data_IF_511518410542
#
_entry.id   IF_511518410542
#
_cell.length_a   1.000
_cell.length_b   1.000
_cell.length_c   1.000
_cell.angle_alpha   90.00
_cell.angle_beta   90.00
_cell.angle_gamma   90.00
#
_symmetry.space_group_name_H-M   'P 1'
#
loop_
_entity.id
_entity.type
_entity.pdbx_description
1 polymer ?
#
# COMPACT_ATOMS: atom_id res chain seq x y z
N UNK A 1 42.11 16.81 7.60
CA UNK A 1 41.06 15.79 7.96
C UNK A 1 40.16 16.29 8.56
N UNK A 2 39.14 16.51 7.58
CA UNK A 2 37.52 17.75 8.25
C UNK A 2 36.98 16.44 8.98
N UNK A 3 36.19 16.45 10.44
CA UNK A 3 35.35 15.56 11.08
C UNK A 3 34.52 15.23 10.00
N UNK A 4 34.05 13.87 9.95
CA UNK A 4 32.57 13.23 9.68
C UNK A 4 31.95 13.76 10.24
N UNK A 5 30.96 14.31 9.79
CA UNK A 5 29.57 14.87 10.61
C UNK A 5 28.83 13.25 11.21
N UNK A 6 29.62 13.20 12.39
CA UNK A 6 28.59 12.10 13.13
C UNK A 6 27.50 11.89 13.50
N UNK A 7 26.57 12.70 12.59
CA UNK A 7 25.12 12.87 13.09
C UNK A 7 24.10 11.94 12.11
N UNK A 8 23.99 11.14 13.18
CA UNK A 8 23.28 9.81 13.09
C UNK A 8 21.48 10.37 12.40
N UNK A 9 21.40 10.23 11.18
CA UNK A 9 20.46 10.68 10.66
C UNK A 9 19.20 9.48 11.34
N UNK A 10 17.87 9.78 10.44
CA UNK A 10 17.23 8.31 10.27
C UNK A 10 17.58 7.19 10.57
N UNK A 11 18.70 6.87 9.75
CA UNK A 11 19.24 5.68 9.33
C UNK A 11 20.72 5.90 10.35
N UNK A 12 21.09 4.62 11.27
CA UNK A 12 22.61 4.53 11.70
C UNK A 12 23.59 4.96 10.07
N UNK A 13 24.77 5.66 10.77
CA UNK A 13 25.85 5.38 9.64
C UNK A 13 26.62 3.83 9.80
N UNK A 14 27.62 3.78 8.96
CA UNK A 14 27.80 2.89 8.70
C UNK A 14 29.20 2.73 9.69
N UNK A 15 29.49 3.82 10.14
CA UNK A 15 30.63 4.03 11.00
C UNK A 15 30.21 3.60 12.33
N UNK A 16 28.80 4.00 12.81
CA UNK A 16 27.96 3.88 14.18
C UNK A 16 28.68 2.46 14.84
N UNK A 17 28.89 2.30 16.04
CA UNK A 17 28.55 1.50 17.09
C UNK A 17 28.39 -0.30 16.57
N UNK A 18 29.26 -1.18 16.41
CA UNK A 18 28.60 -2.75 15.50
C UNK A 18 27.56 -3.38 16.64
N UNK A 19 28.14 -2.65 18.04
CA UNK A 19 26.81 -3.38 18.89
C UNK A 19 25.34 -2.52 18.67
N UNK A 20 25.77 -1.06 18.26
CA UNK A 20 24.18 -0.27 18.11
C UNK A 20 23.45 -0.98 16.65
N UNK A 21 24.57 -1.12 16.18
CA UNK A 21 23.91 -1.58 14.35
C UNK A 21 23.84 -3.12 14.42
N UNK A 22 24.05 -3.58 14.95
CA UNK A 22 23.72 -5.50 15.30
C UNK A 22 22.18 -5.16 16.45
N UNK A 23 21.98 -4.30 17.20
CA UNK A 23 20.57 -4.33 18.20
C UNK A 23 20.14 -3.59 17.38
N UNK A 24 19.96 -2.99 16.40
CA UNK A 24 18.74 -2.04 15.66
C UNK A 24 18.71 -3.53 14.11
N UNK A 25 19.66 -3.93 13.87
CA UNK A 25 18.95 -4.81 12.93
C UNK A 25 17.91 -6.27 13.95
N UNK A 26 18.83 -6.77 14.78
CA UNK A 26 17.48 -7.89 15.43
C UNK A 26 16.48 -6.28 16.07
N UNK A 27 16.38 -5.28 16.05
CA UNK A 27 14.93 -4.63 16.67
C UNK A 27 14.22 -4.69 15.28
N UNK A 28 14.56 -4.80 14.04
CA UNK A 28 14.09 -4.60 12.36
C UNK A 28 13.36 -5.96 12.50
N UNK A 29 14.33 -6.97 12.75
CA UNK A 29 13.87 -8.39 12.60
C UNK A 29 12.88 -8.58 13.59
N UNK A 30 13.16 -8.64 14.93
CA UNK A 30 11.71 -8.74 15.65
C UNK A 30 10.73 -8.36 14.96
N UNK A 31 10.71 -6.68 14.54
CA UNK A 31 9.48 -5.98 14.42
C UNK A 31 8.54 -6.86 13.27
N UNK A 32 9.32 -7.17 12.52
CA UNK A 32 9.11 -7.79 10.82
C UNK A 32 8.73 -9.30 11.72
N UNK A 33 8.79 -10.02 12.24
CA UNK A 33 8.30 -11.54 12.56
C UNK A 33 6.82 -10.95 13.59
N UNK A 34 6.46 -10.31 14.59
CA UNK A 34 5.34 -9.62 14.91
C UNK A 34 4.24 -8.80 13.43
N UNK A 35 4.53 -8.43 12.96
CA UNK A 35 3.69 -7.96 11.81
C UNK A 35 3.47 -8.81 10.83
N UNK A 36 4.75 -9.95 10.58
CA UNK A 36 4.50 -11.67 9.73
C UNK A 36 2.99 -11.92 10.94
N UNK A 37 3.38 -12.38 12.00
CA UNK A 37 2.86 -13.13 13.26
C UNK A 37 0.65 -12.01 13.04
N UNK A 38 0.99 -10.71 13.00
CA UNK A 38 -0.33 -10.21 13.03
C UNK A 38 -0.72 -10.56 11.79
N UNK A 39 -0.41 -10.38 10.38
CA UNK A 39 -0.87 -10.31 9.00
C UNK A 39 -1.04 -11.54 8.69
N UNK A 40 -1.09 -12.72 9.09
CA UNK A 40 -0.64 -14.19 8.83
C UNK A 40 -2.08 -14.52 10.01
N UNK A 41 -2.70 -13.19 11.02
CA UNK A 41 -3.44 -13.64 11.60
C UNK A 41 -3.07 -14.77 12.83
N UNK A 42 -1.98 -14.94 13.58
CA UNK A 42 -1.39 -15.91 14.41
C UNK A 42 -1.69 -14.93 15.73
N UNK A 43 -1.89 -13.62 15.78
CA UNK A 43 -2.25 -12.79 16.80
C UNK A 43 -3.35 -11.54 16.76
N UNK A 44 -4.20 -11.30 17.34
CA UNK A 44 -4.78 -10.12 17.24
C UNK A 44 -3.92 -8.80 17.33
N UNK A 45 -4.73 -7.61 17.38
CA UNK A 45 -4.02 -6.05 17.45
C UNK A 45 -4.36 -6.15 18.98
N UNK A 46 -5.30 -7.06 19.27
CA UNK A 46 -5.61 -6.57 20.54
C UNK A 46 -5.18 -7.50 21.72
N UNK A 47 -4.18 -8.91 20.99
CA UNK A 47 -3.36 -9.41 21.97
C UNK A 47 -2.08 -8.47 22.08
N UNK A 48 -1.47 -8.00 20.89
CA UNK A 48 -0.26 -7.15 20.91
C UNK A 48 -0.61 -6.01 21.82
N UNK A 49 -1.59 -5.28 21.79
CA UNK A 49 -2.08 -4.51 23.39
C UNK A 49 -1.65 -4.72 24.34
N UNK A 50 -2.45 -5.70 24.95
CA UNK A 50 -2.33 -6.55 26.29
C UNK A 50 -0.55 -6.82 26.48
N UNK A 51 -0.07 -7.41 25.66
CA UNK A 51 1.50 -7.73 26.18
C UNK A 51 1.88 -6.69 26.12
N UNK A 52 1.38 -5.18 25.80
CA UNK A 52 2.46 -4.31 25.67
C UNK A 52 3.31 -3.84 24.58
N UNK A 53 3.10 -4.84 23.41
CA UNK A 53 3.71 -4.92 22.32
C UNK A 53 3.41 -3.28 21.62
N UNK A 54 1.98 -3.22 21.26
CA UNK A 54 1.07 -2.27 20.59
C UNK A 54 0.79 -1.44 21.61
N UNK A 55 1.09 0.47 21.23
CA UNK A 55 0.19 0.74 21.97
C UNK A 55 -1.33 1.04 21.36
N UNK A 56 -2.48 1.86 22.75
CA UNK A 56 -3.48 2.29 22.13
C UNK A 56 -3.91 2.62 20.70
N UNK A 57 -3.04 3.29 20.40
CA UNK A 57 -3.01 3.87 19.09
C UNK A 57 -2.82 2.78 17.89
N UNK A 58 -2.71 1.65 18.13
CA UNK A 58 -2.32 0.53 17.11
C UNK A 58 -0.99 0.39 16.77
N UNK A 59 -0.24 1.41 17.08
CA UNK A 59 1.19 1.36 16.36
C UNK A 59 2.11 0.84 17.71
N UNK A 60 3.22 -0.62 17.28
CA UNK A 60 4.17 -1.05 17.96
C UNK A 60 4.58 0.29 18.67
N UNK A 61 4.63 -0.45 19.73
CA UNK A 61 5.61 0.06 21.58
C UNK A 61 6.76 0.25 21.15
N UNK A 62 7.42 1.62 21.78
CA UNK A 62 8.85 2.22 21.44
C UNK A 62 9.70 1.17 22.30
N UNK A 63 9.63 0.04 22.60
CA UNK A 63 10.65 -1.40 23.19
C UNK A 63 11.80 -1.91 23.02
N UNK A 64 13.11 -1.55 23.64
CA UNK A 64 14.29 -1.77 23.02
C UNK A 64 14.25 -3.53 22.95
N UNK A 65 14.75 -3.38 21.46
CA UNK A 65 14.97 -4.81 21.08
C UNK A 65 14.08 -5.26 20.00
N UNK A 66 12.59 -4.20 19.83
CA UNK A 66 11.73 -4.16 19.12
C UNK A 66 11.59 -2.75 18.53
N UNK A 67 12.09 -1.85 18.39
CA UNK A 67 12.48 -0.59 17.83
C UNK A 67 13.71 -0.29 17.78
N UNK A 68 14.32 0.18 16.76
CA UNK A 68 15.35 0.59 16.13
C UNK A 68 15.94 1.80 16.39
N UNK A 69 14.47 2.11 17.03
CA UNK A 69 14.82 3.82 17.14
C UNK A 69 15.18 4.16 18.91
N UNK A 70 14.85 2.88 19.78
CA UNK A 70 15.20 2.80 21.20
C UNK A 70 16.36 1.92 21.60
N UNK A 71 17.16 2.55 22.67
CA UNK A 71 18.57 2.08 22.91
C UNK A 71 17.96 0.52 23.46
N UNK A 72 18.90 -0.55 24.06
CA UNK A 72 18.80 -1.99 24.29
C UNK A 72 18.45 -1.67 25.87
N UNK A 73 18.50 -0.42 26.66
CA UNK A 73 18.20 -0.97 28.13
C UNK A 73 16.92 0.48 28.40
N UNK A 74 16.54 0.95 27.81
CA UNK A 74 15.60 2.03 27.78
C UNK A 74 14.13 1.58 26.72
N UNK A 75 12.85 1.65 27.94
CA UNK A 75 11.34 1.94 27.13
C UNK A 75 11.90 3.45 27.21
N UNK A 76 11.96 4.19 25.97
CA UNK A 76 11.33 5.50 26.03
C UNK A 76 10.25 5.56 25.49
N UNK A 77 9.61 6.98 26.11
CA UNK A 77 8.27 7.36 25.51
C UNK A 77 7.98 8.09 24.31
N UNK A 78 8.04 7.20 23.75
CA UNK A 78 7.58 7.39 22.00
C UNK A 78 6.49 8.68 22.46
N UNK A 79 6.47 9.71 22.54
CA UNK A 79 5.52 11.06 22.04
C UNK A 79 6.03 11.06 20.95
N UNK A 80 4.61 10.99 19.85
CA UNK A 80 5.00 11.68 18.46
C UNK A 80 4.61 12.85 18.74
N UNK A 81 4.95 13.63 19.24
CA UNK A 81 4.63 15.05 19.45
C UNK A 81 5.09 15.90 18.56
N UNK A 82 4.08 16.07 17.95
CA UNK A 82 4.04 17.51 16.85
C UNK A 82 4.75 18.99 17.70
N UNK A 83 5.33 18.99 18.73
CA UNK A 83 5.30 19.83 19.74
C UNK A 83 6.76 20.07 19.83
N UNK A 84 7.14 21.38 19.09
CA UNK A 84 8.84 22.21 19.50
C UNK A 84 8.84 22.42 21.07
N UNK A 85 9.85 20.61 21.39
CA UNK A 85 10.24 20.57 22.66
C UNK A 85 10.19 19.30 23.42
N UNK A 86 11.57 18.59 23.02
CA UNK A 86 11.79 17.78 23.40
C UNK A 86 11.49 15.70 23.27
N UNK A 87 12.50 15.79 21.96
CA UNK A 87 13.38 14.52 21.67
C UNK A 87 13.62 14.45 20.52
N UNK A 88 15.21 13.90 20.40
CA UNK A 88 15.71 13.81 18.75
C UNK A 88 15.10 13.19 17.88
N UNK A 89 15.26 13.81 16.86
CA UNK A 89 14.91 12.75 15.27
C UNK A 89 14.95 11.46 15.89
N UNK A 90 13.95 10.51 15.79
CA UNK A 90 14.24 9.24 15.30
C UNK A 90 15.11 8.78 15.19
N UNK A 91 16.56 8.48 15.59
CA UNK A 91 17.53 7.91 14.56
C UNK A 91 17.74 6.40 15.19
N UNK A 92 18.04 5.47 14.54
CA UNK A 92 18.12 4.09 14.60
C UNK A 92 17.95 3.01 13.33
N UNK A 93 17.65 2.92 12.53
CA UNK A 93 17.15 2.20 11.11
C UNK A 93 18.58 1.60 11.16
N UNK A 94 19.09 0.01 11.08
CA UNK A 94 19.77 -0.40 10.43
C UNK A 94 20.66 0.27 8.84
N UNK A 95 21.67 0.48 8.91
CA UNK A 95 21.97 1.05 7.64
C UNK A 95 21.47 -0.11 5.97
N UNK A 96 20.62 0.18 5.26
CA UNK A 96 20.57 0.02 4.43
C UNK A 96 21.53 -0.14 3.54
N UNK A 97 21.71 -1.58 2.69
CA UNK A 97 22.68 -1.63 1.66
C UNK A 97 22.08 -0.86 0.32
N UNK A 98 23.35 0.01 0.02
CA UNK A 98 22.74 0.98 -1.24
C UNK A 98 23.13 0.60 -2.66
N UNK A 99 23.30 -1.10 -2.28
CA UNK A 99 24.06 -1.66 -4.09
C UNK A 99 24.87 -0.46 -4.75
N UNK A 100 25.51 0.13 -4.33
CA UNK A 100 25.96 0.83 -4.72
C UNK A 100 25.46 2.05 -5.77
N UNK A 101 23.95 2.35 -5.16
CA UNK A 101 23.42 3.29 -6.15
C UNK A 101 23.48 4.39 -6.16
N UNK A 102 23.59 5.62 -6.99
CA UNK A 102 24.31 6.73 -7.19
C UNK A 102 22.59 7.45 -6.91
N UNK A 103 22.70 8.89 -6.39
CA UNK A 103 21.04 9.70 -6.61
C UNK A 103 20.97 10.11 -8.15
N UNK A 104 19.91 10.14 -8.34
CA UNK A 104 19.33 10.38 -9.77
C UNK A 104 20.03 10.44 -10.62
N UNK A 105 20.40 8.88 -11.07
CA UNK A 105 21.32 8.92 -12.23
C UNK A 105 20.76 7.87 -13.15
N UNK A 106 19.26 7.57 -13.06
CA UNK A 106 18.64 6.47 -13.84
C UNK A 106 17.00 7.44 -14.54
N UNK A 107 16.88 6.94 -15.85
CA UNK A 107 15.39 8.02 -16.34
C UNK A 107 13.96 7.64 -15.06
N UNK A 108 13.63 8.19 -14.83
CA UNK A 108 12.21 8.14 -13.95
C UNK A 108 11.70 8.18 -14.68
N UNK A 109 10.24 7.02 -14.60
CA UNK A 109 9.27 6.90 -15.78
C UNK A 109 7.83 7.81 -14.92
N UNK A 110 7.60 8.83 -15.94
CA UNK A 110 5.77 9.44 -15.26
C UNK A 110 5.01 8.83 -15.24
N UNK A 111 4.30 8.72 -14.49
CA UNK A 111 2.99 8.15 -14.03
C UNK A 111 2.00 7.17 -15.01
N UNK A 112 1.84 6.18 -14.58
CA UNK A 112 1.31 5.30 -15.65
C UNK A 112 -0.10 6.21 -15.38
N UNK A 113 -0.58 6.76 -16.85
CA UNK A 113 -1.89 7.35 -16.82
C UNK A 113 -3.06 6.00 -16.71
N UNK A 114 -4.15 6.01 -15.46
CA UNK A 114 -5.16 5.01 -15.59
C UNK A 114 -6.25 5.04 -17.13
N UNK A 115 -6.34 4.31 -17.84
CA UNK A 115 -7.39 4.55 -18.99
C UNK A 115 -8.93 5.07 -18.35
N UNK A 116 -9.36 6.54 -18.88
CA UNK A 116 -10.48 6.80 -18.65
C UNK A 116 -11.66 6.04 -19.63
N UNK A 117 -12.47 4.94 -18.64
CA UNK A 117 -13.31 4.43 -19.54
C UNK A 117 -14.86 5.00 -19.79
N UNK A 118 -15.68 4.66 -20.72
CA UNK A 118 -17.07 4.58 -20.81
C UNK A 118 -17.40 4.12 -19.90
N UNK A 119 -18.34 4.63 -18.99
CA UNK A 119 -19.44 3.66 -17.61
C UNK A 119 -20.06 2.35 -18.41
N UNK A 120 -20.06 2.15 -19.38
CA UNK A 120 -21.24 1.41 -19.98
C UNK A 120 -20.09 -0.12 -20.20
N UNK A 121 -18.43 0.43 -20.08
CA UNK A 121 -17.61 -1.09 -19.76
C UNK A 121 -17.80 -1.69 -18.60
N UNK A 122 -18.01 -1.74 -17.64
CA UNK A 122 -18.42 -1.68 -16.18
C UNK A 122 -19.56 -2.71 -15.88
N UNK A 123 -19.07 -3.78 -15.81
CA UNK A 123 -20.34 -5.09 -15.31
C UNK A 123 -19.79 -5.46 -14.05
N UNK A 124 -20.64 -5.35 -12.75
CA UNK A 124 -22.08 -4.92 -13.49
C UNK A 124 -22.14 -3.55 -13.74
N UNK A 125 -23.18 -2.55 -14.42
CA UNK A 125 -23.43 -1.24 -14.40
C UNK A 125 -23.55 -0.82 -13.14
N UNK A 126 -22.91 0.27 -12.44
CA UNK A 126 -23.57 1.23 -11.38
C UNK A 126 -24.83 0.82 -10.93
N UNK A 127 -24.93 1.24 -9.89
CA UNK A 127 -26.44 1.47 -9.09
C UNK A 127 -26.57 2.16 -8.52
N UNK A 128 -27.84 2.74 -8.11
CA UNK A 128 -27.99 3.68 -7.24
C UNK A 128 -28.13 3.02 -6.02
N UNK A 129 -29.10 1.99 -6.09
CA UNK A 129 -29.56 1.14 -4.50
C UNK A 129 -28.52 -0.30 -4.56
N UNK A 130 -28.23 -0.44 -3.29
CA UNK A 130 -26.80 -1.94 -3.29
C UNK A 130 -27.85 -2.64 -3.80
N UNK A 131 -26.62 -3.60 -4.73
CA UNK A 131 -26.54 -4.36 -5.33
C UNK A 131 -26.84 -5.61 -4.43
N UNK A 132 -27.38 -6.08 -4.56
CA UNK A 132 -28.39 -7.72 -3.70
C UNK A 132 -27.97 -9.07 -5.13
N UNK A 133 -27.60 -8.71 -5.68
CA UNK A 133 -26.98 -10.29 -6.61
C UNK A 133 -25.97 -11.06 -5.92
N UNK A 134 -26.09 -11.81 -5.19
CA UNK A 134 -25.19 -13.18 -4.69
C UNK A 134 -23.82 -12.94 -5.48
N UNK A 135 -22.72 -13.48 -5.37
CA UNK A 135 -21.59 -13.56 -5.88
C UNK A 135 -21.22 -14.93 -6.06
N UNK A 136 -20.52 -15.74 -6.74
CA UNK A 136 -19.89 -16.97 -6.71
C UNK A 136 -18.84 -16.27 -5.79
N UNK A 137 -18.22 -16.95 -4.59
CA UNK A 137 -17.13 -17.01 -3.64
C UNK A 137 -16.30 -18.12 -4.38
N UNK A 138 -14.67 -17.50 -4.89
CA UNK A 138 -13.72 -18.04 -5.15
C UNK A 138 -13.23 -19.24 -3.64
N UNK A 139 -13.47 -20.83 -4.28
CA UNK A 139 -13.28 -21.70 -3.58
C UNK A 139 -11.61 -21.41 -2.85
N UNK A 140 -10.61 -21.03 -3.43
CA UNK A 140 -9.53 -20.88 -2.48
C UNK A 140 -9.57 -20.32 -1.34
N UNK A 141 -10.59 -19.02 -1.19
CA UNK A 141 -11.06 -18.70 -0.18
C UNK A 141 -11.56 -19.28 1.35
N UNK A 142 -12.07 -20.90 0.54
CA UNK A 142 -13.13 -21.92 1.50
C UNK A 142 -12.34 -23.07 1.50
N UNK A 143 -11.31 -23.55 1.13
CA UNK A 143 -10.46 -24.71 1.31
C UNK A 143 -10.97 -25.41 -0.03
N UNK A 144 -11.28 -24.98 -1.23
CA UNK A 144 -11.51 -25.52 -1.85
C UNK A 144 -13.40 -25.99 -2.48
N UNK A 145 -13.95 -25.45 -1.41
CA UNK A 145 -15.64 -25.81 -1.74
C UNK A 145 -16.28 -24.98 -2.94
N UNK A 146 -16.87 -25.53 -3.37
CA UNK A 146 -17.36 -24.95 -4.36
C UNK A 146 -19.29 -24.67 -4.12
N UNK A 147 -19.94 -23.88 -4.88
CA UNK A 147 -20.98 -23.56 -5.03
C UNK A 147 -21.59 -22.34 -3.69
N UNK A 148 -20.66 -21.59 -2.82
CA UNK A 148 -20.92 -21.49 -1.84
C UNK A 148 -20.86 -19.72 -2.80
N UNK A 149 -21.72 -18.55 -2.04
CA UNK A 149 -22.04 -16.95 -2.56
C UNK A 149 -20.99 -16.47 -1.52
N UNK A 150 -20.48 -15.28 -1.98
CA UNK A 150 -19.50 -14.72 -1.06
C UNK A 150 -20.40 -13.54 -0.92
N UNK A 151 -20.05 -12.18 -0.05
CA UNK A 151 -20.60 -11.27 0.58
C UNK A 151 -21.12 -10.90 -0.54
N UNK A 152 -22.25 -9.88 -0.55
CA UNK A 152 -22.91 -8.85 -1.38
C UNK A 152 -22.52 -7.70 -1.28
N UNK A 153 -22.96 -6.32 -1.79
CA UNK A 153 -22.67 -5.26 -1.53
C UNK A 153 -23.02 -4.55 0.02
N UNK A 154 -21.87 -4.42 0.67
CA UNK A 154 -22.03 -3.93 2.34
C UNK A 154 -22.85 -2.58 2.20
N UNK A 155 -23.87 -2.09 1.74
CA UNK A 155 -24.73 -0.66 1.42
C UNK A 155 -26.55 -2.14 2.09
N UNK A 156 -27.03 -1.46 3.22
CA UNK A 156 -28.30 -2.24 3.21
C UNK A 156 -29.25 -2.19 2.11
N UNK A 157 -30.22 -3.40 2.22
CA UNK A 157 -31.06 -2.97 0.44
C UNK A 157 -32.52 -1.96 0.77
N UNK A 158 -32.90 -1.22 0.15
CA UNK A 158 -33.81 -0.39 -0.56
C UNK A 158 -33.22 1.30 -0.84
N UNK A 159 -34.42 2.36 -1.21
CA UNK A 159 -33.90 3.27 -1.30
C UNK A 159 -33.50 4.44 -0.82
N UNK A 160 -33.80 4.28 0.50
CA UNK A 160 -33.29 4.85 1.38
C UNK A 160 -31.91 5.26 1.94
N UNK A 161 -31.47 3.86 1.74
CA UNK A 161 -29.84 3.93 1.52
C UNK A 161 -28.86 3.48 0.20
N UNK A 162 -30.00 4.37 -0.86
CA UNK A 162 -29.43 4.53 -2.39
C UNK A 162 -28.27 5.57 -1.96
N UNK A 163 -27.29 5.87 -3.00
CA UNK A 163 -26.97 6.45 -3.23
C UNK A 163 -27.41 8.15 -3.48
N UNK A 164 -27.98 9.15 -2.72
CA UNK A 164 -27.71 10.16 -2.86
C UNK A 164 -27.62 10.99 -4.02
N UNK A 165 -28.66 11.60 -4.79
CA UNK A 165 -28.39 12.87 -6.34
C UNK A 165 -27.68 11.53 -7.30
N UNK A 166 -28.03 10.24 -7.19
CA UNK A 166 -27.34 9.59 -8.28
C UNK A 166 -27.90 9.97 -10.02
N UNK A 167 -29.20 10.42 -9.72
CA UNK A 167 -29.17 10.99 -11.40
C UNK A 167 -29.32 12.09 -11.50
N UNK A 168 -28.66 12.99 -10.59
CA UNK A 168 -28.36 14.29 -10.82
C UNK A 168 -26.52 14.11 -11.40
N UNK A 169 -25.94 13.46 -10.67
CA UNK A 169 -24.25 13.30 -10.72
C UNK A 169 -24.36 11.54 -11.20
N UNK A 170 -24.99 11.08 -12.43
CA UNK A 170 -24.08 9.62 -12.64
C UNK A 170 -23.11 9.85 -13.11
N UNK A 171 -22.37 8.63 -12.86
CA UNK A 171 -21.00 8.85 -13.26
C UNK A 171 -21.26 8.72 -14.57
N UNK A 172 -19.93 9.19 -15.11
CA UNK A 172 -19.75 9.61 -16.61
C UNK A 172 -18.32 8.76 -17.66
N UNK A 173 -17.49 8.42 -16.60
CA UNK A 173 -16.19 7.89 -16.89
C UNK A 173 -16.18 6.86 -15.75
N UNK A 174 -15.64 5.12 -15.99
CA UNK A 174 -15.32 4.01 -15.40
C UNK A 174 -13.51 4.35 -15.31
N UNK A 175 -13.16 4.28 -14.13
CA UNK A 175 -11.65 3.84 -13.99
C UNK A 175 -11.80 2.03 -13.76
N UNK A 176 -11.39 1.31 -14.04
CA UNK A 176 -10.80 -0.03 -13.83
C UNK A 176 -9.24 0.09 -13.40
N UNK A 177 -9.07 -0.52 -12.04
CA UNK A 177 -7.97 -1.08 -10.71
C UNK A 177 -7.96 -1.99 -10.63
N UNK A 178 -6.73 -2.27 -9.98
CA UNK A 178 -6.23 -3.61 -9.25
C UNK A 178 -5.76 -3.47 -8.16
N UNK A 179 -5.80 -4.06 -7.01
CA UNK A 179 -4.75 -4.24 -6.11
C UNK A 179 -3.82 -5.45 -6.30
N UNK A 180 -2.87 -5.53 -7.18
CA UNK A 180 -2.51 -6.93 -7.49
C UNK A 180 -0.90 -6.91 -6.37
N UNK A 181 -0.10 -8.41 -6.94
CA UNK A 181 1.30 -8.84 -6.15
C UNK A 181 1.82 -8.33 -7.82
N UNK A 182 3.18 -7.49 -7.07
CA UNK A 182 4.04 -7.24 -7.61
C UNK A 182 4.32 -8.11 -9.16
N UNK A 183 4.28 -7.72 -10.65
CA UNK A 183 4.76 -7.72 -11.80
C UNK A 183 5.16 -6.93 -12.59
N UNK A 184 5.81 -7.40 -14.03
CA UNK A 184 6.19 -6.60 -14.81
C UNK A 184 5.17 -5.69 -15.26
N UNK A 185 5.64 -4.37 -15.83
CA UNK A 185 4.77 -3.62 -16.12
C UNK A 185 5.21 -4.17 -18.05
N UNK A 186 4.90 -5.30 -18.46
CA UNK A 186 4.41 -5.79 -19.88
C UNK A 186 2.85 -5.17 -20.26
N UNK A 187 2.89 -4.17 -21.31
CA UNK A 187 1.50 -4.47 -22.08
C UNK A 187 0.03 -5.32 -20.87
N UNK A 188 -0.42 -4.43 -19.82
CA UNK A 188 -1.34 -5.71 -19.05
C UNK A 188 -2.46 -4.97 -19.71
N UNK A 189 -3.49 -6.10 -19.72
CA UNK A 189 -4.45 -5.70 -19.94
C UNK A 189 -5.57 -4.53 -21.41
N UNK A 190 -4.72 -4.70 -22.25
CA UNK A 190 -5.03 -3.71 -23.14
C UNK A 190 -4.88 -2.27 -23.32
N UNK A 191 -3.60 -1.72 -22.38
CA UNK A 191 -3.16 -0.94 -22.28
C UNK A 191 -1.18 -1.48 -22.06
N UNK A 192 -0.34 -0.92 -22.61
CA UNK A 192 0.91 -0.29 -22.60
C UNK A 192 0.78 0.51 -21.39
N UNK A 193 2.33 0.93 -20.60
CA UNK A 193 2.73 1.95 -19.76
C UNK A 193 2.70 3.27 -20.30
N UNK A 194 1.28 4.40 -20.07
CA UNK A 194 1.09 4.75 -20.56
C UNK A 194 0.80 6.43 -20.17
N UNK A 195 2.26 7.37 -20.24
CA UNK A 195 2.36 8.32 -19.78
C UNK A 195 1.56 9.24 -20.41
N UNK A 196 0.82 9.87 -21.25
CA UNK A 196 0.43 10.46 -22.09
C UNK A 196 1.21 11.17 -22.27
N UNK A 197 2.56 11.69 -22.27
CA UNK A 197 3.37 12.21 -22.93
C UNK A 197 4.04 11.79 -23.73
N UNK A 198 4.77 12.43 -24.63
CA UNK A 198 5.84 12.07 -25.70
C UNK A 198 7.55 11.89 -24.93
N UNK A 199 8.29 10.99 -25.37
CA UNK A 199 9.06 9.99 -24.48
C UNK A 199 10.11 11.14 -23.90
N UNK A 200 10.07 12.07 -24.85
CA UNK A 200 10.96 13.18 -23.91
C UNK A 200 10.84 13.91 -23.30
N UNK A 201 9.57 14.06 -22.91
CA UNK A 201 9.12 14.16 -21.12
C UNK A 201 8.48 13.35 -20.04
N UNK A 202 9.44 12.09 -20.66
CA UNK A 202 9.43 10.78 -19.66
C UNK A 202 10.61 10.02 -20.06
N UNK A 203 11.93 11.35 -19.93
CA UNK A 203 13.04 10.28 -19.06
C UNK A 203 13.69 9.20 -20.78
N UNK A 204 13.41 9.89 -21.74
CA UNK A 204 13.74 9.30 -23.32
C UNK A 204 12.57 7.67 -22.84
N UNK A 205 11.83 7.67 -21.90
CA UNK A 205 11.98 5.99 -21.93
C UNK A 205 10.53 5.64 -23.41
N UNK A 206 10.68 4.71 -23.74
CA UNK A 206 10.02 4.05 -24.91
C UNK A 206 9.14 3.55 -24.27
N UNK A 207 7.96 3.87 -24.18
CA UNK A 207 6.39 3.02 -23.29
C UNK A 207 6.30 1.71 -24.08
N UNK A 208 6.65 1.24 -24.39
CA UNK A 208 6.65 -0.08 -25.00
C UNK A 208 7.54 -1.20 -24.09
N UNK A 209 8.84 -0.72 -23.58
CA UNK A 209 9.58 -1.39 -23.51
C UNK A 209 9.00 -1.77 -21.62
N UNK A 210 9.06 -3.32 -21.68
CA UNK A 210 8.79 -3.85 -20.17
C UNK A 210 9.39 -2.84 -19.28
N UNK A 211 8.39 -2.77 -17.79
CA UNK A 211 8.80 -2.34 -16.66
C UNK A 211 8.80 -3.07 -15.56
N UNK A 212 9.64 -3.87 -15.43
CA UNK A 212 10.10 -4.79 -13.79
C UNK A 212 9.57 -4.34 -12.71
N UNK A 213 9.22 -5.06 -11.86
CA UNK A 213 8.60 -3.93 -10.88
C UNK A 213 10.35 -4.03 -9.48
N UNK A 214 10.81 -2.91 -10.06
CA UNK A 214 12.41 -2.48 -9.25
C UNK A 214 12.56 -1.38 -8.37
N UNK A 215 12.90 -1.51 -7.48
CA UNK A 215 12.67 0.50 -6.96
C UNK A 215 14.29 1.06 -7.33
N UNK A 216 15.02 0.51 -8.15
CA UNK A 216 16.28 0.81 -8.86
C UNK A 216 16.61 -0.44 -9.61
N UNK A 217 17.25 0.72 -10.90
CA UNK A 217 17.71 -0.49 -11.58
C UNK A 217 18.64 -1.61 -11.24
N UNK A 218 19.72 -1.28 -10.62
CA UNK A 218 20.88 -1.92 -9.96
C UNK A 218 20.53 -3.18 -8.71
N UNK A 219 19.02 -2.57 -8.26
CA UNK A 219 18.50 -3.32 -7.36
C UNK A 219 17.32 -5.02 -7.39
N UNK A 220 17.44 -5.83 -6.96
CA UNK A 220 16.46 -6.46 -7.49
C UNK A 220 15.25 -6.16 -7.84
N UNK A 221 14.47 -7.51 -8.41
CA UNK A 221 12.94 -7.07 -9.02
C UNK A 221 12.50 -8.17 -8.37
N UNK A 222 11.38 -7.22 -7.14
CA UNK A 222 10.58 -7.48 -6.22
C UNK A 222 10.02 -8.73 -6.82
N UNK A 223 10.06 -9.67 -5.95
CA UNK A 223 9.00 -11.03 -5.62
C UNK A 223 7.48 -10.38 -5.59
N UNK A 224 6.44 -11.23 -6.37
CA UNK A 224 4.99 -10.92 -6.56
C UNK A 224 4.51 -10.60 -5.19
N UNK A 225 4.86 -11.31 -3.90
CA UNK A 225 4.02 -11.25 -2.69
C UNK A 225 5.20 -10.13 -1.98
N UNK A 226 6.11 -8.74 -2.34
CA UNK A 226 6.74 -8.39 -1.76
C UNK A 226 6.18 -6.93 -1.42
N UNK A 227 5.01 -6.62 -2.58
CA UNK A 227 5.02 -5.41 -2.87
C UNK A 227 3.72 -5.69 -3.11
N UNK A 228 2.62 -4.84 -2.81
CA UNK A 228 1.17 -4.79 -3.84
C UNK A 228 0.92 -3.34 -3.84
N UNK A 229 0.54 -3.64 -5.23
CA UNK A 229 0.19 -1.82 -5.99
C UNK A 229 -1.12 -1.86 -6.88
N UNK A 230 -1.50 -0.54 -6.89
CA UNK A 230 -2.37 -0.47 -7.93
C UNK A 230 -1.73 -1.25 -9.50
N UNK A 231 -2.10 -2.50 -10.10
CA UNK A 231 -2.34 -3.02 -10.96
C UNK A 231 -0.96 -4.19 -11.18
N UNK A 232 -0.39 -4.23 -9.80
CA UNK A 232 0.82 -5.05 -9.53
C UNK A 232 1.92 -4.11 -9.73
N UNK A 233 1.94 -3.29 -10.74
CA UNK A 233 3.05 -2.53 -11.80
C UNK A 233 3.41 -1.42 -11.54
N UNK A 234 4.45 -0.41 -11.43
CA UNK A 234 5.19 0.23 -11.53
C UNK A 234 5.38 1.05 -13.22
N UNK A 235 5.37 2.19 -13.43
CA UNK A 235 5.20 3.58 -12.11
C UNK A 235 4.41 3.67 -11.60
N UNK A 236 3.83 4.12 -10.40
CA UNK A 236 2.85 4.94 -9.62
C UNK A 236 1.81 4.97 -10.95
N UNK A 237 0.53 4.65 -10.66
CA UNK A 237 -0.49 4.75 -11.49
C UNK A 237 -1.46 5.92 -11.20
N UNK A 238 -1.83 7.02 -12.25
CA UNK A 238 -2.37 8.48 -12.16
C UNK A 238 -3.85 8.05 -12.76
N UNK A 239 -5.07 8.80 -11.73
CA UNK A 239 -6.21 9.04 -12.15
C UNK A 239 -6.09 10.83 -12.54
N UNK A 240 -6.38 10.55 -13.90
CA UNK A 240 -6.93 11.96 -13.97
C UNK A 240 -8.03 12.28 -14.23
N UNK A 241 -8.42 13.01 -12.99
CA UNK A 241 -10.13 13.72 -13.04
C UNK A 241 -10.17 15.47 -13.27
N UNK A 242 -11.65 15.41 -13.83
CA UNK A 242 -11.84 16.71 -14.06
C UNK A 242 -13.16 17.17 -13.21
N UNK A 243 -13.27 18.87 -13.05
CA UNK A 243 -14.08 19.17 -12.63
C UNK A 243 -15.46 18.89 -13.02
N UNK A 244 -16.64 18.60 -11.93
CA UNK A 244 -18.32 18.39 -12.93
C UNK A 244 -18.16 17.23 -13.12
N UNK A 245 -16.92 16.71 -13.13
CA UNK A 245 -16.97 15.00 -13.66
C UNK A 245 -16.97 14.06 -13.29
N UNK A 246 -18.53 13.38 -12.49
CA UNK A 246 -18.61 12.18 -12.09
C UNK A 246 -17.90 11.09 -12.80
N UNK A 247 -16.90 10.34 -11.66
CA UNK A 247 -16.04 9.13 -11.69
C UNK A 247 -16.48 7.44 -11.18
N UNK A 248 -16.45 6.98 -11.62
CA UNK A 248 -16.47 5.95 -10.70
C UNK A 248 -14.99 4.79 -10.94
N UNK A 249 -14.86 4.79 -9.83
CA UNK A 249 -13.59 3.72 -9.61
C UNK A 249 -13.95 2.90 -9.07
N UNK A 250 -13.62 1.68 -10.09
CA UNK A 250 -14.28 0.68 -9.58
C UNK A 250 -12.10 -0.37 -9.40
N UNK A 251 -12.01 -0.97 -7.72
CA UNK A 251 -11.65 -0.81 -7.22
C UNK A 251 -11.13 -3.19 -7.32
N UNK A 252 -10.43 -3.60 -7.72
CA UNK A 252 -10.59 -5.19 -7.23
C UNK A 252 -9.34 -5.47 -7.05
N UNK A 253 -9.61 -6.36 -5.58
CA UNK A 253 -8.84 -7.17 -4.72
C UNK A 253 -8.36 -8.50 -5.58
N UNK A 254 -6.74 -8.06 -5.95
CA UNK A 254 -6.11 -9.41 -7.06
C UNK A 254 -4.95 -10.05 -5.68
N UNK A 255 -5.39 -10.21 -4.58
CA UNK A 255 -4.47 -10.23 -3.78
C UNK A 255 -4.52 -11.70 -3.13
N UNK A 256 -3.33 -12.33 -3.18
CA UNK A 256 -3.33 -14.02 -2.48
C UNK A 256 -5.04 -14.30 -1.57
N UNK A 257 -5.36 -14.99 -2.22
CA UNK A 257 -6.57 -15.58 -0.69
C UNK A 257 -5.65 -16.54 0.64
N UNK A 258 -4.70 -16.92 0.07
CA UNK A 258 -3.90 -17.13 1.41
C UNK A 258 -3.58 -16.55 1.28
N UNK A 259 -3.63 -16.07 3.48
CA UNK A 259 -3.36 -14.87 3.87
C UNK A 259 -1.76 -15.02 4.43
N UNK A 260 -0.98 -15.95 3.92
CA UNK A 260 0.46 -16.40 4.16
C UNK A 260 1.55 -16.04 3.22
N UNK A 261 0.63 -15.52 1.69
CA UNK A 261 1.21 -15.30 0.89
C UNK A 261 1.21 -13.83 0.65
N UNK A 262 2.11 -13.36 1.37
CA UNK A 262 2.24 -11.36 1.59
C UNK A 262 3.49 -11.44 2.25
N UNK A 263 4.86 -12.23 2.04
CA UNK A 263 6.31 -12.37 2.43
C UNK A 263 5.91 -11.45 3.88
N UNK A 264 4.86 -11.27 5.04
CA UNK A 264 5.10 -10.75 6.25
C UNK A 264 4.93 -9.47 6.40
N UNK A 265 4.22 -8.47 5.41
CA UNK A 265 4.11 -7.37 5.63
C UNK A 265 3.23 -6.54 5.49
N UNK A 266 1.27 -7.30 4.78
CA UNK A 266 0.50 -6.39 5.15
C UNK A 266 -0.52 -7.88 4.61
N UNK A 267 -2.12 -7.50 5.29
CA UNK A 267 -3.29 -8.21 5.28
C UNK A 267 -3.34 -8.27 3.42
N UNK A 268 -4.55 -9.11 2.90
CA UNK A 268 -4.64 -9.33 1.76
C UNK A 268 -6.44 -8.82 1.74
N UNK A 269 -6.90 -7.85 2.87
CA UNK A 269 -7.95 -7.05 2.42
C UNK A 269 -7.39 -5.59 2.79
N UNK A 270 -8.40 -4.80 2.08
CA UNK A 270 -8.47 -3.48 1.12
C UNK A 270 -9.61 -2.72 1.59
N UNK A 271 -9.05 -1.40 1.92
CA UNK A 271 -10.15 -0.34 2.03
C UNK A 271 -9.15 0.62 1.35
N UNK A 272 -10.14 1.37 0.28
CA UNK A 272 -9.34 2.53 -0.82
C UNK A 272 -9.86 4.13 0.03
N UNK A 273 -9.01 4.77 0.37
CA UNK A 273 -9.04 6.43 0.71
C UNK A 273 -8.79 7.13 -0.13
N UNK A 274 -9.62 8.13 -0.86
CA UNK A 274 -9.04 8.99 -1.84
C UNK A 274 -8.99 10.29 -0.98
N UNK A 275 -7.66 10.17 -0.56
CA UNK A 275 -7.09 11.84 0.50
C UNK A 275 -7.36 12.75 0.07
N UNK A 276 -8.13 13.70 0.79
CA UNK A 276 -8.44 14.80 0.24
C UNK A 276 -10.25 14.64 -0.47
N UNK A 277 -10.62 14.07 -0.71
CA UNK A 277 -11.73 13.89 -1.51
C UNK A 277 -13.22 13.85 -0.22
N UNK A 278 -14.35 14.62 -0.94
CA UNK A 278 -15.33 14.73 -0.13
C UNK A 278 -16.41 13.51 -0.52
N UNK A 279 -16.27 12.72 -0.27
CA UNK A 279 -17.09 11.47 -0.74
C UNK A 279 -18.13 11.27 0.47
N UNK A 280 -19.00 10.61 -0.06
CA UNK A 280 -20.01 9.63 1.27
C UNK A 280 -19.43 8.53 2.22
N UNK A 281 -20.12 8.73 3.23
CA UNK A 281 -19.70 7.68 4.26
C UNK A 281 -19.09 6.43 3.55
N UNK A 282 -20.17 5.69 2.46
CA UNK A 282 -20.26 4.32 1.55
C UNK A 282 -19.14 4.44 1.18
N UNK A 283 -18.38 5.04 0.13
CA UNK A 283 -17.28 5.74 -0.57
C UNK A 283 -16.01 5.88 -0.20
N UNK A 284 -15.53 6.44 0.76
CA UNK A 284 -14.71 7.19 1.24
C UNK A 284 -13.84 6.23 1.85
N UNK A 285 -13.99 5.12 1.71
CA UNK A 285 -12.84 3.72 2.38
C UNK A 285 -12.49 3.88 3.91
N UNK A 286 -14.00 3.87 4.57
CA UNK A 286 -13.88 3.70 5.99
C UNK A 286 -13.14 1.93 6.35
N UNK A 287 -12.29 2.48 7.19
CA UNK A 287 -10.85 1.23 7.20
C UNK A 287 -12.00 -0.44 8.39
N UNK A 288 -12.79 -0.09 9.48
CA UNK A 288 -13.34 -0.81 9.90
C UNK A 288 -12.55 -1.96 10.71
N UNK A 289 -10.98 -1.34 11.03
CA UNK A 289 -9.68 -2.28 12.01
C UNK A 289 -9.83 -1.86 12.60
#
# INVERSE_FOLDING_TARGET
MGRRDDKEGFWLSENSDRRRIKDAENARKNRAEINKALSHGQVSRRDLVKWGLFTSAGILAPIGGLSPFVKPMHAQTASFGFGSGGSGIPTGLPSSPLFGVLPFTQPMPRFDVFQRKPVSSLTPAPQAQANQTQQPLDPKLVGGQTGLTGPIEGRPPGAIWAHQRFTQNPPVIGIDASTSPATTNTTYNHTTYNPQVPSSLNSGINPATPIPLKFHPSMPTQQPNSVWTFNGTIPPKLMLARYGEPILFRHHNRLPADVTQNNGFGRNTLSTHEHNGHHGAENDGFTGA
#
